data_IF_686033798685
#
_entry.id   IF_686033798685
#
_cell.length_a   1.000
_cell.length_b   1.000
_cell.length_c   1.000
_cell.angle_alpha   90.00
_cell.angle_beta   90.00
_cell.angle_gamma   90.00
#
_symmetry.space_group_name_H-M   'P 1'
#
loop_
_entity.id
_entity.type
_entity.pdbx_description
1 polymer ?
#
# COMPACT_ATOMS: atom_id res chain seq x y z
N UNK A 1 11.59 43.64 -24.22
CA UNK A 1 10.16 43.21 -23.23
C UNK A 1 11.15 41.57 -22.94
N UNK A 2 12.65 41.81 -22.69
CA UNK A 2 13.54 40.14 -22.28
C UNK A 2 13.92 40.10 -20.76
N UNK A 3 13.99 41.15 -20.18
CA UNK A 3 15.08 41.14 -18.12
C UNK A 3 14.14 40.84 -17.86
N UNK A 4 12.65 40.52 -17.73
CA UNK A 4 11.20 39.50 -16.52
C UNK A 4 11.95 38.08 -16.37
N UNK A 5 12.44 37.62 -17.63
CA UNK A 5 12.39 35.96 -17.27
C UNK A 5 13.55 35.43 -16.60
N UNK A 6 14.45 36.22 -16.84
CA UNK A 6 15.93 35.68 -16.35
C UNK A 6 15.81 35.88 -14.79
N UNK A 7 15.23 37.11 -14.36
CA UNK A 7 15.16 37.76 -12.71
C UNK A 7 13.82 35.99 -11.73
N UNK A 8 13.08 35.85 -12.91
CA UNK A 8 11.90 34.84 -12.57
C UNK A 8 12.25 33.35 -12.37
N UNK A 9 12.80 33.39 -13.13
CA UNK A 9 13.71 31.60 -13.35
C UNK A 9 14.55 31.02 -12.31
N UNK A 10 15.59 32.88 -12.05
CA UNK A 10 17.03 32.62 -10.94
C UNK A 10 16.47 32.85 -9.44
N UNK A 11 14.91 33.21 -9.46
CA UNK A 11 14.34 33.09 -8.02
C UNK A 11 13.45 31.52 -7.92
N UNK A 12 13.08 31.03 -9.04
CA UNK A 12 12.31 29.69 -9.20
C UNK A 12 13.69 28.90 -8.37
N UNK A 13 14.59 28.93 -9.45
CA UNK A 13 16.04 28.21 -9.02
C UNK A 13 16.61 28.10 -7.44
N UNK A 14 16.35 29.41 -6.97
CA UNK A 14 17.09 29.75 -5.48
C UNK A 14 15.73 29.11 -4.72
N UNK A 15 14.56 29.35 -4.97
CA UNK A 15 13.37 28.46 -3.91
C UNK A 15 14.14 26.94 -3.62
N UNK A 16 13.86 26.29 -5.06
CA UNK A 16 14.55 24.76 -4.79
C UNK A 16 16.13 24.54 -4.03
N UNK A 17 16.67 24.95 -4.66
CA UNK A 17 17.84 25.11 -4.54
C UNK A 17 18.74 25.43 -2.82
N UNK A 18 18.01 26.51 -2.27
CA UNK A 18 18.40 26.86 -1.44
C UNK A 18 17.41 26.19 0.23
N UNK A 19 16.33 26.65 -0.30
CA UNK A 19 14.94 25.52 0.27
C UNK A 19 14.94 26.52 1.68
N UNK A 20 15.16 27.44 1.79
CA UNK A 20 15.39 28.28 3.01
C UNK A 20 13.96 28.04 4.12
N UNK A 21 12.79 27.98 2.91
CA UNK A 21 11.20 27.62 3.58
C UNK A 21 11.06 26.00 3.92
N UNK A 22 11.96 25.11 4.00
CA UNK A 22 11.99 23.90 4.53
C UNK A 22 12.95 23.60 5.81
N UNK A 23 12.58 24.28 6.66
CA UNK A 23 12.77 24.09 8.14
C UNK A 23 12.27 22.96 9.07
N UNK A 24 13.12 22.37 10.02
CA UNK A 24 12.63 21.66 10.43
C UNK A 24 11.38 20.86 11.24
N UNK A 25 10.57 22.60 11.37
CA UNK A 25 9.26 22.76 12.11
C UNK A 25 8.13 22.32 10.94
N UNK A 26 8.43 23.16 9.82
CA UNK A 26 7.81 22.84 8.42
C UNK A 26 7.75 21.45 8.59
N UNK A 27 8.61 20.85 8.22
CA UNK A 27 8.61 19.31 8.12
C UNK A 27 7.58 18.30 8.54
N UNK A 28 8.04 18.81 9.96
CA UNK A 28 7.49 17.91 11.54
C UNK A 28 5.77 18.47 10.99
N UNK A 29 5.80 19.88 10.88
CA UNK A 29 4.35 19.87 10.30
C UNK A 29 3.57 19.27 9.41
N UNK A 30 3.92 19.20 8.48
CA UNK A 30 3.75 18.23 6.70
C UNK A 30 3.60 16.74 7.33
N UNK A 31 4.58 16.29 7.88
CA UNK A 31 4.71 14.91 8.30
C UNK A 31 3.24 14.50 8.91
N UNK A 32 2.89 15.42 9.95
CA UNK A 32 2.11 15.01 11.25
C UNK A 32 0.54 15.29 10.55
N UNK A 33 0.48 16.30 9.79
CA UNK A 33 -0.74 16.57 8.84
C UNK A 33 -0.93 15.38 7.54
N UNK A 34 -0.09 15.23 7.25
CA UNK A 34 -0.30 13.69 6.32
C UNK A 34 -0.28 12.38 6.80
N UNK A 35 0.13 12.27 8.25
CA UNK A 35 0.26 11.38 9.32
C UNK A 35 -1.85 11.06 9.73
N UNK A 36 -1.93 12.42 10.03
CA UNK A 36 -3.63 12.70 10.78
C UNK A 36 -4.51 12.57 9.47
N UNK A 37 -4.09 13.25 8.46
CA UNK A 37 -5.35 12.56 6.96
C UNK A 37 -5.12 11.25 6.52
N UNK A 38 -3.56 10.55 7.04
CA UNK A 38 -3.56 9.07 6.97
C UNK A 38 -4.48 8.00 8.02
N UNK A 39 -3.79 8.44 8.80
CA UNK A 39 -4.86 7.66 9.76
C UNK A 39 -6.56 8.26 10.01
N UNK A 40 -7.05 9.17 9.69
CA UNK A 40 -8.55 9.29 9.35
C UNK A 40 -9.14 8.69 8.01
N UNK A 41 -8.53 8.53 6.97
CA UNK A 41 -8.74 7.78 5.91
C UNK A 41 -8.56 6.11 6.03
N UNK A 42 -7.52 5.71 7.00
CA UNK A 42 -7.60 3.95 7.32
C UNK A 42 -8.98 3.71 8.33
N UNK A 43 -9.28 4.91 9.40
CA UNK A 43 -10.20 4.56 10.21
C UNK A 43 -11.39 4.78 9.50
N UNK A 44 -11.49 5.43 8.49
CA UNK A 44 -12.64 5.40 7.86
C UNK A 44 -13.02 3.84 6.78
N UNK A 45 -11.33 3.79 6.19
CA UNK A 45 -11.80 2.85 5.26
C UNK A 45 -11.63 1.04 5.97
N UNK A 46 -11.60 1.38 7.11
CA UNK A 46 -12.23 0.17 8.43
C UNK A 46 -13.32 0.10 8.73
N UNK A 47 -14.20 1.24 8.88
CA UNK A 47 -15.24 1.96 9.67
C UNK A 47 -16.16 1.03 8.56
N UNK A 48 -16.14 0.42 7.63
CA UNK A 48 -17.10 -0.46 7.16
C UNK A 48 -17.72 -1.89 7.69
N UNK A 49 -18.37 -2.76 6.70
CA UNK A 49 -18.82 -3.90 7.62
C UNK A 49 -18.26 -4.91 6.57
N UNK A 50 -17.74 -5.96 6.72
CA UNK A 50 -17.08 -7.06 6.35
C UNK A 50 -16.02 -6.96 5.67
N UNK A 51 -15.85 -6.81 4.22
CA UNK A 51 -14.60 -6.56 3.65
C UNK A 51 -15.00 -5.18 2.70
N UNK A 52 -15.72 -4.74 3.12
CA UNK A 52 -16.18 -3.31 2.27
C UNK A 52 -16.03 -2.23 3.53
N UNK A 53 -15.15 -0.96 2.45
CA UNK A 53 -15.14 0.50 3.06
C UNK A 53 -17.13 0.81 3.17
N UNK A 54 -16.76 1.76 4.08
CA UNK A 54 -18.54 2.88 4.13
C UNK A 54 -18.79 3.05 3.16
N UNK A 55 -18.28 3.02 1.60
CA UNK A 55 -18.44 3.80 0.32
C UNK A 55 -18.78 2.18 -0.25
N UNK A 56 -19.09 0.78 0.17
CA UNK A 56 -19.03 -0.11 -0.32
C UNK A 56 -17.80 -0.84 -1.41
N UNK A 57 -17.09 0.01 -1.21
CA UNK A 57 -15.69 -1.10 -2.27
C UNK A 57 -14.79 -2.01 -0.91
N UNK A 58 -14.25 -2.77 -2.02
CA UNK A 58 -13.78 -3.49 -1.00
C UNK A 58 -12.07 -3.42 -0.65
N UNK A 59 -11.77 -3.92 0.53
CA UNK A 59 -10.12 -3.19 1.07
C UNK A 59 -9.63 -4.62 0.74
N UNK A 60 -8.25 -3.95 0.58
CA UNK A 60 -6.92 -5.22 0.00
C UNK A 60 -7.20 -5.67 -0.80
N UNK A 61 -8.17 -5.03 -1.98
CA UNK A 61 -8.16 -5.67 -3.16
C UNK A 61 -6.81 -6.09 -4.24
N UNK A 62 -5.55 -5.49 -3.98
CA UNK A 62 -4.79 -5.82 -4.47
C UNK A 62 -3.92 -7.29 -4.04
N UNK A 63 -4.31 -7.76 -2.57
CA UNK A 63 -3.53 -8.59 -1.69
C UNK A 63 -4.86 -9.89 -1.75
N UNK A 64 -5.90 -9.61 -2.70
CA UNK A 64 -6.90 -10.88 -2.93
C UNK A 64 -6.41 -12.07 -3.72
N UNK A 65 -5.39 -11.61 -5.26
CA UNK A 65 -4.89 -12.27 -5.85
C UNK A 65 -3.27 -13.56 -4.80
N UNK A 66 -3.12 -13.00 -3.62
CA UNK A 66 -2.30 -13.58 -3.35
C UNK A 66 -2.81 -14.27 -2.26
N UNK A 67 -3.84 -14.15 -1.84
CA UNK A 67 -4.50 -14.78 -0.90
C UNK A 67 -4.85 -15.87 -1.45
N UNK A 68 -5.85 -15.67 -3.15
CA UNK A 68 -6.57 -16.45 -3.30
C UNK A 68 -5.57 -17.73 -4.23
N UNK A 69 -4.40 -17.54 -4.66
CA UNK A 69 -3.12 -17.99 -5.38
C UNK A 69 -2.83 -19.00 -3.93
N UNK A 70 -2.28 -18.56 -2.54
CA UNK A 70 -2.17 -19.44 -1.76
C UNK A 70 -2.85 -20.71 -1.18
N UNK A 71 -4.67 -19.95 -1.43
CA UNK A 71 -5.38 -21.24 -1.05
C UNK A 71 -5.49 -22.04 -2.17
N UNK A 72 -5.49 -21.50 -3.77
CA UNK A 72 -5.41 -22.88 -4.84
C UNK A 72 -4.46 -23.69 -4.25
N UNK A 73 -2.81 -23.37 -4.19
CA UNK A 73 -2.03 -24.12 -4.01
C UNK A 73 -2.69 -24.99 -3.40
N UNK A 74 -2.78 -24.49 -1.56
CA UNK A 74 -3.12 -25.56 -0.32
C UNK A 74 -4.32 -26.21 -0.49
N UNK A 75 -5.23 -26.16 -2.02
CA UNK A 75 -6.56 -26.85 -2.09
C UNK A 75 -6.49 -27.51 -3.20
N UNK A 76 -5.35 -27.91 -3.55
CA UNK A 76 -5.09 -28.50 -4.77
C UNK A 76 -5.71 -27.97 -6.36
N UNK A 77 -5.86 -26.89 -6.25
CA UNK A 77 -6.15 -26.53 -7.27
C UNK A 77 -5.01 -25.15 -8.54
N UNK A 78 -3.64 -25.92 -8.51
CA UNK A 78 -2.63 -25.45 -8.81
C UNK A 78 -2.45 -25.14 -10.15
N UNK A 79 -3.51 -26.08 -11.22
CA UNK A 79 -3.45 -25.44 -12.59
C UNK A 79 -4.51 -23.88 -12.70
N UNK A 80 -5.16 -23.54 -11.97
CA UNK A 80 -6.01 -22.46 -11.68
C UNK A 80 -4.63 -21.10 -11.82
N UNK A 81 -3.15 -21.23 -10.83
CA UNK A 81 -3.18 -19.94 -10.19
C UNK A 81 -2.57 -19.30 -11.77
N UNK A 82 -2.48 -19.99 -12.61
CA UNK A 82 -1.56 -19.16 -13.72
C UNK A 82 -2.82 -19.45 -15.52
N UNK A 83 -4.11 -19.19 -14.64
CA UNK A 83 -5.28 -19.44 -15.62
C UNK A 83 -5.99 -18.35 -15.11
N UNK A 84 -5.90 -16.90 -16.03
CA UNK A 84 -6.73 -16.20 -15.46
C UNK A 84 -7.93 -16.07 -15.10
N UNK A 85 -8.83 -16.91 -15.78
CA UNK A 85 -10.65 -17.14 -15.84
C UNK A 85 -10.81 -18.52 -14.39
N UNK A 86 -9.81 -18.86 -14.29
CA UNK A 86 -9.89 -20.20 -13.56
C UNK A 86 -9.71 -19.48 -12.05
N UNK A 87 -8.57 -18.58 -11.95
CA UNK A 87 -8.20 -17.90 -10.80
C UNK A 87 -9.25 -16.82 -10.50
N UNK A 88 -9.64 -16.25 -11.83
CA UNK A 88 -10.98 -14.85 -10.98
C UNK A 88 -12.57 -15.69 -10.90
N UNK A 89 -12.54 -17.03 -11.14
CA UNK A 89 -14.14 -17.93 -10.51
C UNK A 89 -13.16 -17.94 -9.28
N UNK A 90 -11.73 -18.51 -8.80
CA UNK A 90 -11.85 -18.35 -7.10
C UNK A 90 -11.70 -17.32 -6.51
N UNK A 91 -11.43 -16.10 -6.84
CA UNK A 91 -10.88 -14.73 -6.32
C UNK A 91 -12.30 -14.51 -5.77
N UNK A 92 -13.89 -14.82 -6.83
CA UNK A 92 -15.03 -14.27 -6.45
C UNK A 92 -15.42 -15.28 -5.21
N UNK A 93 -15.01 -16.39 -4.81
CA UNK A 93 -15.48 -16.94 -4.07
C UNK A 93 -14.94 -16.42 -2.23
N UNK A 94 -13.96 -16.23 -2.85
CA UNK A 94 -13.35 -14.87 -1.34
C UNK A 94 -13.41 -13.66 -1.09
N UNK A 95 -14.49 -13.02 -2.03
CA UNK A 95 -14.82 -11.52 -2.58
C UNK A 95 -16.12 -11.70 -3.02
N UNK A 96 -17.39 -12.22 -2.78
CA UNK A 96 -18.06 -12.17 -3.56
C UNK A 96 -19.01 -10.93 -4.50
N UNK A 97 -18.43 -10.28 -4.31
CA UNK A 97 -18.62 -8.95 -5.08
C UNK A 97 -17.73 -7.70 -5.58
N UNK A 98 -16.80 -8.28 -5.82
CA UNK A 98 -15.56 -8.06 -6.46
C UNK A 98 -15.58 -8.33 -8.05
N UNK A 99 -16.97 -7.96 -8.39
CA UNK A 99 -17.82 -8.54 -10.14
C UNK A 99 -16.71 -7.06 -10.90
N UNK A 100 -16.48 -6.24 -10.82
CA UNK A 100 -15.30 -4.93 -11.15
C UNK A 100 -14.48 -5.18 -11.67
N UNK A 101 -13.22 -5.80 -10.74
CA UNK A 101 -11.94 -5.81 -10.80
C UNK A 101 -11.34 -7.57 -10.28
N UNK A 102 -10.96 -7.94 -11.45
CA UNK A 102 -10.01 -9.61 -11.55
C UNK A 102 -8.61 -9.11 -11.33
N UNK A 103 -7.86 -9.79 -10.34
CA UNK A 103 -6.62 -9.17 -9.71
C UNK A 103 -5.59 -10.22 -10.52
N UNK A 104 -4.78 -10.14 -11.73
CA UNK A 104 -4.05 -10.68 -12.13
C UNK A 104 -2.67 -11.57 -11.43
N UNK A 105 -2.55 -12.35 -10.84
CA UNK A 105 -1.14 -13.04 -10.64
C UNK A 105 -0.26 -13.32 -12.06
N UNK A 106 0.53 -12.28 -11.68
CA UNK A 106 1.80 -12.08 -12.98
C UNK A 106 3.10 -12.40 -12.52
N UNK A 107 2.73 -12.97 -11.13
CA UNK A 107 4.53 -13.19 -10.63
C UNK A 107 5.53 -14.63 -11.20
N UNK A 108 6.48 -14.69 -10.92
CA UNK A 108 6.95 -16.11 -11.96
C UNK A 108 7.08 -17.18 -10.20
N UNK A 109 6.81 -18.30 -11.03
CA UNK A 109 7.00 -19.37 -10.23
C UNK A 109 7.62 -19.50 -8.68
N UNK A 110 8.54 -18.76 -8.34
CA UNK A 110 9.38 -18.35 -7.50
C UNK A 110 8.59 -17.66 -6.38
N UNK A 111 7.95 -16.47 -7.06
CA UNK A 111 7.01 -16.10 -5.62
C UNK A 111 5.91 -16.80 -5.18
N UNK A 112 5.63 -18.21 -5.53
CA UNK A 112 4.53 -19.03 -4.81
C UNK A 112 5.26 -19.41 -3.45
N UNK A 113 6.16 -19.87 -3.19
CA UNK A 113 6.85 -20.32 -2.40
C UNK A 113 6.70 -18.75 -1.01
N UNK A 114 6.59 -17.50 -1.21
CA UNK A 114 6.16 -16.72 -0.30
C UNK A 114 4.87 -16.58 0.16
N UNK A 115 3.87 -16.40 -0.91
CA UNK A 115 2.56 -17.00 -0.73
C UNK A 115 1.72 -17.79 -0.38
N UNK A 116 2.45 -19.19 -0.62
CA UNK A 116 2.39 -20.34 -0.25
C UNK A 116 1.40 -20.38 1.26
N UNK A 117 2.05 -20.09 2.19
CA UNK A 117 1.25 -19.86 3.53
C UNK A 117 0.41 -18.76 4.20
N UNK A 118 0.09 -17.56 3.25
CA UNK A 118 -0.85 -16.87 3.58
C UNK A 118 -2.72 -17.63 3.75
N UNK A 119 -2.53 -18.38 2.68
CA UNK A 119 -4.51 -18.86 3.25
C UNK A 119 -4.41 -19.78 4.38
N UNK A 120 -3.41 -20.16 5.25
CA UNK A 120 -3.32 -20.79 6.53
C UNK A 120 -3.79 -20.22 7.23
N UNK A 121 -3.98 -18.19 7.06
CA UNK A 121 -4.80 -17.88 7.92
C UNK A 121 -6.31 -17.15 6.75
N UNK A 122 -7.34 -16.99 7.93
CA UNK A 122 -8.32 -16.76 7.31
C UNK A 122 -8.10 -14.91 6.52
N UNK A 123 -8.39 -14.43 5.37
CA UNK A 123 -7.81 -13.45 4.72
C UNK A 123 -7.94 -12.50 5.44
N UNK A 124 -9.13 -11.67 6.06
CA UNK A 124 -8.92 -10.49 7.07
C UNK A 124 -7.75 -10.51 8.08
N UNK A 125 -7.03 -12.01 8.33
CA UNK A 125 -6.12 -11.91 9.09
C UNK A 125 -4.79 -12.40 8.47
N UNK A 126 -4.58 -12.68 7.48
CA UNK A 126 -3.85 -12.44 6.49
C UNK A 126 -3.27 -11.58 5.80
N UNK A 127 -4.33 -10.49 5.54
CA UNK A 127 -4.25 -9.05 5.35
C UNK A 127 -3.11 -8.60 6.71
N UNK A 128 -3.86 -8.49 7.29
CA UNK A 128 -3.29 -7.60 8.97
C UNK A 128 -2.11 -8.16 9.16
N UNK A 129 -1.77 -9.72 8.87
CA UNK A 129 -0.39 -10.00 8.75
C UNK A 129 0.53 -9.41 7.90
N UNK A 130 -0.53 -9.34 6.32
CA UNK A 130 0.70 -8.71 5.00
C UNK A 130 1.02 -7.49 5.85
N UNK A 131 0.03 -6.51 5.89
CA UNK A 131 0.55 -5.06 6.27
C UNK A 131 1.37 -4.79 7.78
N UNK A 132 1.41 -5.51 8.65
CA UNK A 132 1.82 -5.25 10.00
C UNK A 132 3.58 -5.50 8.80
N UNK A 133 3.46 -6.70 8.65
CA UNK A 133 4.92 -7.46 8.72
C UNK A 133 5.96 -6.93 7.43
N UNK A 134 5.45 -6.21 6.44
CA UNK A 134 5.95 -4.96 5.29
C UNK A 134 5.72 -3.65 6.00
N UNK A 135 5.18 -3.59 6.59
CA UNK A 135 4.78 -2.05 7.51
C UNK A 135 6.42 -1.98 8.80
N UNK A 136 6.50 -3.16 9.09
CA UNK A 136 7.95 -3.19 10.04
C UNK A 136 8.88 -3.26 9.55
N UNK A 137 8.92 -3.92 8.52
CA UNK A 137 10.01 -4.46 7.57
C UNK A 137 10.38 -2.93 7.18
N UNK A 138 9.56 -2.01 6.11
CA UNK A 138 9.60 -0.52 5.53
C UNK A 138 10.25 0.00 7.10
N UNK A 139 9.83 0.45 7.77
CA UNK A 139 10.07 0.96 9.04
C UNK A 139 11.64 0.68 9.91
N UNK A 140 11.65 -0.34 9.91
CA UNK A 140 13.25 -1.14 9.88
C UNK A 140 14.13 -0.98 9.38
N UNK A 141 13.84 -0.76 7.88
CA UNK A 141 14.79 -0.46 6.75
C UNK A 141 15.25 0.85 6.85
N UNK A 142 14.49 1.91 6.95
CA UNK A 142 14.83 2.83 6.92
C UNK A 142 15.33 3.70 8.42
N UNK A 143 14.78 3.23 9.26
CA UNK A 143 15.97 2.79 10.93
C UNK A 143 17.15 2.45 10.31
N UNK A 144 17.72 1.17 9.96
CA UNK A 144 18.78 0.60 9.50
C UNK A 144 19.52 1.91 8.64
N UNK A 145 19.39 2.35 7.74
CA UNK A 145 19.73 3.78 6.74
C UNK A 145 20.27 4.86 7.06
N UNK A 146 18.76 5.40 8.17
CA UNK A 146 19.44 6.55 8.42
C UNK A 146 18.68 6.75 10.06
N UNK A 147 19.19 6.35 11.31
CA UNK A 147 18.36 5.96 12.61
C UNK A 147 18.34 7.69 13.33
N UNK A 148 17.34 7.92 12.64
CA UNK A 148 16.38 9.62 13.16
C UNK A 148 15.19 9.36 13.38
N UNK A 149 14.83 9.85 14.50
CA UNK A 149 13.39 9.86 14.84
C UNK A 149 12.35 10.46 13.75
N UNK A 150 12.89 11.81 13.42
CA UNK A 150 12.51 12.11 12.26
C UNK A 150 12.46 11.53 10.52
N UNK A 151 13.14 10.52 10.49
CA UNK A 151 13.35 9.07 9.12
C UNK A 151 11.75 8.53 9.52
N UNK A 152 11.45 8.22 10.96
CA UNK A 152 10.37 7.54 11.13
C UNK A 152 9.13 8.16 11.32
N UNK A 153 8.95 9.69 11.64
CA UNK A 153 8.04 10.26 11.21
C UNK A 153 7.64 10.65 9.97
N UNK A 154 8.91 11.00 9.14
CA UNK A 154 8.36 11.19 7.69
C UNK A 154 8.28 9.55 6.60
N UNK A 155 8.55 8.50 7.04
CA UNK A 155 7.95 7.75 6.57
C UNK A 155 6.56 7.10 7.14
N UNK A 156 6.51 7.28 8.18
CA UNK A 156 4.61 7.43 8.68
C UNK A 156 3.99 8.05 7.98
N UNK A 157 4.50 9.32 7.74
CA UNK A 157 3.85 10.27 6.79
C UNK A 157 3.71 10.23 5.36
N UNK A 158 4.68 9.22 4.88
CA UNK A 158 4.85 8.77 3.20
C UNK A 158 3.75 8.48 2.69
N UNK A 159 3.21 9.21 1.93
CA UNK A 159 1.74 9.19 1.24
C UNK A 159 1.30 7.51 0.56
N UNK A 160 2.51 6.74 -0.21
CA UNK A 160 2.39 5.26 -0.02
C UNK A 160 2.24 3.77 0.97
N UNK A 161 2.37 4.66 2.41
CA UNK A 161 1.65 3.91 3.38
C UNK A 161 0.14 3.92 3.72
N UNK A 162 -0.62 4.92 3.19
CA UNK A 162 -1.86 5.36 3.26
C UNK A 162 -2.15 4.33 2.30
N UNK A 163 -2.40 4.36 0.61
CA UNK A 163 -2.33 3.43 -0.71
C UNK A 163 -2.40 2.11 -0.20
N UNK A 164 -1.11 1.79 0.26
CA UNK A 164 -0.80 0.23 0.96
C UNK A 164 -1.83 -0.17 1.50
N UNK A 165 -2.06 0.22 2.72
CA UNK A 165 -3.04 -0.03 3.81
C UNK A 165 -4.76 -0.18 3.03
N UNK A 166 -5.20 0.72 2.45
CA UNK A 166 -6.21 0.82 1.68
C UNK A 166 -6.58 -0.25 0.87
N UNK A 167 -5.57 -0.44 -0.29
CA UNK A 167 -5.37 -1.84 -1.61
C UNK A 167 -4.68 -2.88 -1.00
N UNK A 168 -3.81 -3.29 -0.18
CA UNK A 168 -3.39 -4.23 0.51
C UNK A 168 -2.05 -4.14 -0.09
N UNK A 169 -1.34 -3.53 -0.90
CA UNK A 169 -0.19 -3.28 -1.59
C UNK A 169 -0.03 -2.12 -2.52
N UNK A 170 1.42 -2.24 -2.81
CA UNK A 170 1.78 -0.62 -3.60
C UNK A 170 2.81 -1.41 -4.47
#
# INVERSE_FOLDING_TARGET
MAWGNERTVSRIVGFFRDAEWLTLERVRVYAITVIAVSVGSIVYTFAGHGFDDPAGHAVGTDFVSFWTVSWALLNGHQNAVYDPTALAALEQTVIPRSAAAFYAWQYPPIALLLVYPLALLPYLAALGVWLAGGFLCYLSALWRIVPRALTLLLGLGFPAVLLTVTHGQN
#
